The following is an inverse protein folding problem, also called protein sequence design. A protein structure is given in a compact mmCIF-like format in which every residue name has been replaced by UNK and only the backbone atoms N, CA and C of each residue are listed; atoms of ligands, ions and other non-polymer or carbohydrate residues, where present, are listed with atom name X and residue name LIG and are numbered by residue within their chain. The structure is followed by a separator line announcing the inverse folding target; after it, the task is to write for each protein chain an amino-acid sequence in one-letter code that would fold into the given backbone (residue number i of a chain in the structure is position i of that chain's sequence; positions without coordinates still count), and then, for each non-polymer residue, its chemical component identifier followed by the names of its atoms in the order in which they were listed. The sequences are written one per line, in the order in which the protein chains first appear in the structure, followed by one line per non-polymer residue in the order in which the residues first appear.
data_IF_668980813076
#
_entry.id   IF_668980813076
#
_cell.length_a   1.000
_cell.length_b   1.000
_cell.length_c   1.000
_cell.angle_alpha   90.00
_cell.angle_beta   90.00
_cell.angle_gamma   90.00
#
_symmetry.space_group_name_H-M   'P 1'
#
loop_
_entity.id
_entity.type
_entity.pdbx_description
1 polymer ?
#
# COMPACT_ATOMS: atom_id res chain seq x y z
N UNK A 1 -16.29 -22.35 -19.71
CA UNK A 1 -16.96 -21.03 -18.79
C UNK A 1 -16.36 -20.54 -17.62
N UNK A 2 -16.22 -18.92 -17.38
CA UNK A 2 -15.67 -18.80 -16.38
C UNK A 2 -16.88 -18.58 -15.94
N UNK A 3 -16.47 -19.35 -14.62
CA UNK A 3 -17.33 -19.69 -13.06
C UNK A 3 -17.18 -18.16 -12.30
N UNK A 4 -18.40 -17.90 -11.85
CA UNK A 4 -18.11 -16.75 -10.58
C UNK A 4 -17.51 -16.97 -9.60
N UNK A 5 -16.75 -18.52 -8.46
CA UNK A 5 -16.09 -19.00 -8.41
C UNK A 5 -14.71 -18.30 -8.52
N UNK A 6 -14.68 -18.66 -9.69
CA UNK A 6 -13.26 -18.30 -10.76
C UNK A 6 -12.39 -16.87 -10.33
N UNK A 7 -13.94 -15.98 -11.03
CA UNK A 7 -13.55 -14.59 -10.87
C UNK A 7 -13.42 -14.21 -9.44
N UNK A 8 -13.84 -14.62 -7.93
CA UNK A 8 -13.13 -14.59 -6.92
C UNK A 8 -12.16 -14.88 -6.62
N UNK A 9 -11.88 -15.76 -7.02
CA UNK A 9 -10.49 -16.27 -6.56
C UNK A 9 -9.42 -15.50 -7.53
N UNK A 10 -9.31 -15.36 -8.96
CA UNK A 10 -9.01 -13.86 -9.49
C UNK A 10 -8.59 -13.18 -8.69
N UNK A 11 -9.59 -12.18 -7.95
CA UNK A 11 -9.52 -10.71 -7.82
C UNK A 11 -8.68 -11.15 -5.89
N UNK A 12 -9.14 -11.94 -5.67
CA UNK A 12 -8.46 -12.58 -4.29
C UNK A 12 -6.73 -12.45 -4.41
N UNK A 13 -6.27 -13.06 -5.39
CA UNK A 13 -5.11 -13.74 -5.83
C UNK A 13 -4.74 -12.05 -6.56
N UNK A 14 -4.94 -11.28 -7.03
CA UNK A 14 -4.75 -9.80 -7.74
C UNK A 14 -4.56 -8.62 -6.48
N UNK A 15 -5.76 -8.52 -5.21
CA UNK A 15 -5.81 -8.11 -4.17
C UNK A 15 -4.12 -8.25 -3.23
N UNK A 16 -4.58 -9.82 -3.23
CA UNK A 16 -2.85 -10.39 -2.39
C UNK A 16 -1.37 -9.88 -2.73
N UNK A 17 -1.63 -9.74 -4.30
CA UNK A 17 -0.15 -9.41 -4.73
C UNK A 17 -0.06 -7.77 -4.71
N UNK A 18 -1.10 -6.86 -4.90
CA UNK A 18 -1.21 -5.39 -4.80
C UNK A 18 -0.96 -5.16 -2.87
N UNK A 19 -1.45 -6.31 -2.15
CA UNK A 19 -1.18 -6.24 -0.63
C UNK A 19 0.84 -6.25 -0.29
N UNK A 20 0.65 -7.27 -1.17
CA UNK A 20 2.03 -7.75 -0.96
C UNK A 20 2.98 -6.75 -1.18
N UNK A 21 2.95 -6.13 -2.73
CA UNK A 21 3.82 -4.74 -3.08
C UNK A 21 3.36 -3.76 -1.91
N UNK A 22 2.50 -3.40 -1.83
CA UNK A 22 2.10 -2.06 -0.83
C UNK A 22 3.19 -2.55 0.29
N UNK A 23 3.03 -3.60 1.03
CA UNK A 23 3.79 -3.93 2.49
C UNK A 23 5.47 -4.09 2.29
N UNK A 24 5.51 -4.07 0.58
CA UNK A 24 6.89 -4.14 0.06
C UNK A 24 7.36 -3.00 0.58
N UNK A 25 6.48 -1.72 -0.32
CA UNK A 25 6.93 -0.52 -0.53
C UNK A 25 6.55 0.25 0.89
N UNK A 26 5.81 0.03 2.10
CA UNK A 26 5.58 0.34 3.28
C UNK A 26 7.79 0.79 3.96
N UNK A 27 8.65 -0.26 3.25
CA UNK A 27 9.78 0.39 3.37
C UNK A 27 9.96 1.88 3.23
N UNK A 28 9.22 2.19 2.13
CA UNK A 28 10.18 3.74 1.69
C UNK A 28 9.61 4.63 2.99
N UNK A 29 8.39 4.59 3.54
CA UNK A 29 8.03 5.50 4.73
C UNK A 29 8.84 4.83 6.04
N UNK A 30 8.97 3.61 6.20
CA UNK A 30 10.12 3.24 7.34
C UNK A 30 11.11 3.79 7.42
N UNK A 31 12.05 4.46 5.62
CA UNK A 31 13.28 4.90 5.97
C UNK A 31 12.72 6.16 5.85
N UNK A 32 11.80 7.01 5.54
CA UNK A 32 11.57 8.33 6.17
C UNK A 32 11.53 8.54 7.63
N UNK A 33 11.08 7.35 8.50
CA UNK A 33 11.37 7.51 10.16
C UNK A 33 12.48 8.31 10.40
N UNK A 34 13.94 7.29 9.51
CA UNK A 34 14.75 7.40 10.14
C UNK A 34 15.64 8.94 9.65
N UNK A 35 14.95 9.64 9.08
CA UNK A 35 15.40 11.02 8.70
C UNK A 35 16.42 11.43 9.77
N UNK A 36 15.72 11.29 11.22
CA UNK A 36 15.85 11.90 12.35
C UNK A 36 17.20 11.00 13.32
N UNK A 37 17.24 10.14 12.41
CA UNK A 37 18.61 9.67 12.86
C UNK A 37 20.15 9.47 12.77
N UNK A 38 20.22 10.59 11.53
CA UNK A 38 21.68 11.06 10.76
C UNK A 38 21.58 12.93 11.77
N UNK A 39 22.41 13.17 12.27
CA UNK A 39 22.66 14.60 12.37
C UNK A 39 23.57 15.23 10.52
N UNK A 40 24.39 14.33 10.06
CA UNK A 40 24.87 14.70 9.18
C UNK A 40 24.05 14.78 7.38
N UNK A 41 24.49 16.30 7.09
CA UNK A 41 23.50 16.46 6.12
C UNK A 41 23.35 16.00 5.01
N UNK A 42 24.71 15.73 4.55
CA UNK A 42 25.15 14.85 3.26
C UNK A 42 24.73 13.63 3.67
N UNK A 43 24.70 12.31 4.41
CA UNK A 43 23.88 11.38 4.40
C UNK A 43 22.35 11.34 4.61
N UNK A 44 21.54 13.07 5.23
CA UNK A 44 20.19 13.35 5.13
C UNK A 44 19.60 13.18 3.92
N UNK A 45 20.63 14.25 2.84
CA UNK A 45 20.32 14.26 1.40
C UNK A 45 20.27 12.90 0.63
N UNK A 46 21.21 11.88 1.10
CA UNK A 46 21.64 10.61 0.37
C UNK A 46 20.14 10.21 0.59
N UNK A 47 19.68 9.87 1.58
CA UNK A 47 18.30 9.10 2.09
C UNK A 47 17.14 9.59 1.40
N UNK A 48 17.27 11.24 1.50
CA UNK A 48 15.79 11.53 0.77
C UNK A 48 16.26 11.39 -0.77
N UNK A 49 17.17 11.40 -1.35
CA UNK A 49 17.21 11.48 -2.87
C UNK A 49 16.97 9.78 -2.90
N UNK A 50 17.10 8.59 -2.42
CA UNK A 50 17.15 7.68 -2.57
C UNK A 50 15.40 7.05 -2.33
N UNK A 51 14.77 8.00 -1.04
CA UNK A 51 13.22 7.37 -0.88
C UNK A 51 12.06 8.50 -1.91
N UNK A 52 12.73 9.62 -2.05
CA UNK A 52 11.46 10.95 -2.71
C UNK A 52 11.00 10.22 -3.78
N UNK A 53 11.92 9.94 -5.20
CA UNK A 53 10.98 9.65 -6.11
C UNK A 53 10.02 8.20 -6.03
N UNK A 54 10.32 7.33 -4.38
CA UNK A 54 9.84 6.13 -4.38
C UNK A 54 8.14 5.99 -3.78
N UNK A 55 7.92 7.79 -3.33
CA UNK A 55 7.07 7.98 -2.48
C UNK A 55 5.41 8.18 -2.74
N UNK A 56 5.56 8.49 -4.13
CA UNK A 56 4.77 8.67 -4.93
C UNK A 56 3.46 7.15 -5.45
N UNK A 57 5.07 6.37 -5.45
CA UNK A 57 4.21 5.08 -5.84
C UNK A 57 3.92 4.08 -4.67
N UNK A 58 4.53 4.47 -3.80
CA UNK A 58 3.46 3.82 -2.46
C UNK A 58 1.80 4.01 -2.31
N UNK A 59 1.88 5.69 -2.11
CA UNK A 59 0.39 5.96 -1.87
C UNK A 59 -0.16 5.70 -3.22
N UNK A 60 -0.05 5.64 -4.40
CA UNK A 60 -0.64 4.77 -5.06
C UNK A 60 -1.30 3.67 -5.19
N UNK A 61 -0.24 2.64 -5.23
CA UNK A 61 -0.11 1.35 -4.49
C UNK A 61 -1.34 1.27 -2.95
N UNK A 62 -1.06 1.87 -2.75
CA UNK A 62 -2.24 1.91 -1.62
C UNK A 62 -3.92 2.30 -1.56
N UNK A 63 -3.84 3.52 -2.88
CA UNK A 63 -5.20 3.59 -3.70
C UNK A 63 -5.49 2.93 -3.97
N UNK A 64 -4.93 1.99 -5.26
CA UNK A 64 -5.53 1.04 -5.72
C UNK A 64 -6.00 -0.28 -4.89
N UNK A 65 -4.79 -0.49 -4.07
CA UNK A 65 -5.38 -1.48 -3.17
C UNK A 65 -6.76 -1.67 -2.94
N UNK A 66 -7.01 -0.28 -1.79
CA UNK A 66 -8.04 0.41 -1.52
C UNK A 66 -9.34 0.38 -2.83
N UNK A 67 -9.33 0.62 -3.55
CA UNK A 67 -9.96 0.73 -4.92
C UNK A 67 -10.05 -0.82 -5.18
N UNK A 68 -9.19 -1.72 -5.26
CA UNK A 68 -9.75 -2.87 -6.08
C UNK A 68 -10.59 -3.64 -4.98
N UNK A 69 -10.16 -3.50 -3.65
CA UNK A 69 -11.51 -4.06 -2.85
C UNK A 69 -12.75 -3.36 -3.14
N UNK A 70 -13.07 -2.47 -3.30
CA UNK A 70 -14.28 -1.48 -3.41
C UNK A 70 -14.52 -2.13 -4.51
N UNK A 71 -14.07 -2.07 -5.70
CA UNK A 71 -14.31 -2.55 -6.88
C UNK A 71 -15.14 -3.93 -6.71
N UNK A 72 -14.15 -4.86 -6.20
CA UNK A 72 -14.56 -6.50 -6.49
C UNK A 72 -15.07 -7.08 -5.27
N UNK A 73 -14.97 -6.22 -4.07
CA UNK A 73 -15.45 -7.11 -2.92
C UNK A 73 -15.86 -5.79 -1.67
N UNK A 74 -17.12 -5.25 -2.24
CA UNK A 74 -17.65 -3.76 -1.73
C UNK A 74 -17.84 -4.09 0.24
N UNK A 75 -18.95 -4.87 -0.07
CA UNK A 75 -18.92 -5.36 1.54
C UNK A 75 -18.07 -5.31 2.73
N UNK A 76 -16.98 -6.13 2.23
CA UNK A 76 -15.81 -6.90 2.72
C UNK A 76 -14.79 -5.32 2.86
N UNK A 77 -15.17 -3.94 1.70
CA UNK A 77 -14.29 -2.94 1.95
C UNK A 77 -15.17 -1.93 2.83
N UNK A 78 -16.35 -1.97 2.43
CA UNK A 78 -17.46 -1.10 4.09
C UNK A 78 -17.12 -1.56 5.24
N UNK A 79 -16.67 -3.17 5.30
CA UNK A 79 -16.62 -3.75 7.03
C UNK A 79 -15.47 -3.42 6.97
N UNK A 80 -14.43 -3.01 6.77
CA UNK A 80 -13.10 -3.10 7.01
C UNK A 80 -13.12 -1.97 7.06
N UNK A 81 -13.49 -0.67 6.32
CA UNK A 81 -12.75 0.38 6.27
C UNK A 81 -13.93 1.35 7.08
N UNK A 82 -14.96 0.62 7.09
CA UNK A 82 -16.18 1.36 8.31
C UNK A 82 -15.59 1.06 9.52
N UNK A 83 -14.99 -0.06 9.58
CA UNK A 83 -15.23 -1.19 11.19
C UNK A 83 -13.85 -0.40 11.54
N UNK A 84 -12.46 -0.15 11.17
CA UNK A 84 -11.09 0.38 11.76
C UNK A 84 -11.69 1.84 11.58
N UNK A 85 -12.94 2.82 11.34
CA UNK A 85 -13.18 4.60 11.46
C UNK A 85 -11.84 5.08 12.38
N UNK A 86 -11.69 4.45 13.61
CA UNK A 86 -10.68 5.37 14.53
C UNK A 86 -8.95 4.87 14.01
N UNK A 87 -8.94 4.42 13.19
CA UNK A 87 -7.78 3.89 12.80
C UNK A 87 -6.97 4.81 11.35
N UNK A 88 -8.32 5.07 10.18
CA UNK A 88 -7.95 5.92 9.28
C UNK A 88 -8.40 7.56 9.45
#
# INVERSE_FOLDING_TARGET
MITYEFLQNYWWILISILGAILVFMLFVQGGQSMLAGTSEPSHRAMMVNSLGRKWELTFTTLVVFGGAFFASFPLFYSTSFGGAYWLW
#
